data_IF_281941981337
#
_entry.id   IF_281941981337
#
_cell.length_a   1.000
_cell.length_b   1.000
_cell.length_c   1.000
_cell.angle_alpha   90.00
_cell.angle_beta   90.00
_cell.angle_gamma   90.00
#
_symmetry.space_group_name_H-M   'P 1'
#
loop_
_entity.id
_entity.type
_entity.pdbx_description
1 polymer ?
#
# COMPACT_ATOMS: atom_id res chain seq x y z
N UNK A 1 5.89 -9.27 13.47
CA UNK A 1 6.05 -7.73 12.78
C UNK A 1 7.11 -8.19 11.65
N UNK A 2 7.25 -8.05 10.56
CA UNK A 2 8.29 -7.40 9.45
C UNK A 2 8.50 -6.28 9.50
N UNK A 3 10.44 -5.94 9.54
CA UNK A 3 10.99 -4.90 8.97
C UNK A 3 11.65 -4.76 7.92
N UNK A 4 11.56 -5.43 6.99
CA UNK A 4 11.71 -5.41 5.52
C UNK A 4 10.49 -6.04 4.34
N UNK A 5 10.58 -5.77 3.31
CA UNK A 5 9.47 -6.22 2.02
C UNK A 5 9.75 -7.42 1.63
N UNK A 6 11.23 -8.06 2.01
CA UNK A 6 11.62 -9.62 1.75
C UNK A 6 11.13 -10.79 2.94
N UNK A 7 11.44 -9.62 4.15
CA UNK A 7 11.09 -10.80 5.07
C UNK A 7 9.39 -10.69 5.29
N UNK A 8 8.77 -9.99 5.03
CA UNK A 8 7.39 -10.26 4.45
C UNK A 8 6.82 -10.80 3.76
N UNK A 9 7.21 -10.61 2.36
CA UNK A 9 7.10 -11.93 1.39
C UNK A 9 7.72 -13.06 1.92
N UNK A 10 8.37 -13.54 2.46
CA UNK A 10 8.65 -14.74 3.63
C UNK A 10 7.83 -15.20 4.44
N UNK A 11 7.46 -14.29 5.28
CA UNK A 11 5.82 -15.02 5.99
C UNK A 11 5.13 -15.10 5.14
N UNK A 12 4.65 -14.24 4.37
CA UNK A 12 2.90 -14.77 3.16
C UNK A 12 3.80 -16.14 3.09
N UNK A 13 4.75 -16.43 2.12
CA UNK A 13 4.95 -17.72 1.59
C UNK A 13 4.79 -19.17 2.77
N UNK A 14 5.17 -18.45 3.68
CA UNK A 14 5.11 -19.69 5.07
C UNK A 14 3.78 -19.52 5.54
N UNK A 15 3.02 -18.50 5.51
CA UNK A 15 1.68 -18.45 5.42
C UNK A 15 0.54 -19.63 4.69
N UNK A 16 1.05 -19.25 3.34
CA UNK A 16 0.61 -19.60 2.08
C UNK A 16 0.42 -21.26 2.45
N UNK A 17 1.65 -21.56 2.61
CA UNK A 17 2.15 -23.17 2.80
C UNK A 17 1.63 -23.77 3.70
N UNK A 18 1.44 -23.29 5.23
CA UNK A 18 0.66 -23.80 6.24
C UNK A 18 -1.06 -23.61 5.97
N UNK A 19 -1.29 -23.01 4.70
CA UNK A 19 -2.83 -22.62 4.52
C UNK A 19 -3.23 -21.94 5.93
N UNK A 20 -2.85 -20.73 6.09
CA UNK A 20 -3.28 -20.33 7.65
C UNK A 20 -4.26 -18.92 6.57
N UNK A 21 -5.54 -18.35 7.66
CA UNK A 21 -6.16 -17.29 7.12
C UNK A 21 -4.76 -15.76 7.19
N UNK A 22 -4.73 -15.14 6.55
CA UNK A 22 -3.66 -13.62 6.63
C UNK A 22 -4.30 -12.03 6.79
N UNK A 23 -3.92 -11.71 7.66
CA UNK A 23 -4.64 -10.49 7.95
C UNK A 23 -3.84 -9.23 8.34
N UNK A 24 -3.49 -8.64 7.16
CA UNK A 24 -2.27 -7.47 7.16
C UNK A 24 -3.13 -6.22 7.98
N UNK A 25 -2.28 -5.92 9.07
CA UNK A 25 -2.49 -4.85 9.58
C UNK A 25 -1.37 -3.90 9.92
N UNK A 26 -1.67 -2.48 9.59
CA UNK A 26 -1.07 -1.18 9.95
C UNK A 26 -1.30 -0.52 11.34
N UNK A 27 -2.20 0.63 11.41
CA UNK A 27 -2.62 1.19 12.80
C UNK A 27 -3.98 0.53 13.16
N UNK A 28 -4.24 -0.11 12.59
CA UNK A 28 -6.17 -0.25 12.97
C UNK A 28 -6.57 0.37 13.21
N UNK A 29 -6.54 1.33 12.27
CA UNK A 29 -7.85 2.63 12.24
C UNK A 29 -9.04 2.78 11.66
N UNK A 30 -9.41 1.36 10.72
CA UNK A 30 -10.09 1.35 9.82
C UNK A 30 -11.27 1.20 10.71
N UNK A 31 -12.46 1.95 10.53
CA UNK A 31 -14.13 1.15 11.42
C UNK A 31 -14.45 0.33 10.66
N UNK A 32 -14.71 -0.34 9.55
CA UNK A 32 -15.12 -1.38 8.94
C UNK A 32 -14.46 -2.89 9.59
N UNK A 33 -13.25 -2.66 10.40
CA UNK A 33 -12.84 -3.88 11.20
C UNK A 33 -12.14 -4.53 10.69
N UNK A 34 -11.94 -4.47 8.82
CA UNK A 34 -11.01 -5.62 8.20
C UNK A 34 -9.81 -6.05 8.80
N UNK A 35 -8.98 -5.27 9.60
CA UNK A 35 -7.97 -5.41 10.09
C UNK A 35 -7.70 -6.28 11.40
N UNK A 36 -9.19 -6.57 11.84
CA UNK A 36 -9.05 -7.09 13.13
C UNK A 36 -9.93 -8.69 13.01
N UNK A 37 -9.49 -9.88 13.70
CA UNK A 37 -9.99 -10.41 13.36
C UNK A 37 -11.70 -10.89 14.23
N UNK A 38 -13.26 -11.18 13.63
CA UNK A 38 -13.96 -10.75 14.55
C UNK A 38 -14.26 -12.48 14.06
N UNK A 39 -14.85 -12.87 15.54
CA UNK A 39 -15.59 -13.96 16.28
C UNK A 39 -14.12 -15.12 16.36
N UNK A 40 -14.93 -16.61 16.17
CA UNK A 40 -13.91 -17.61 16.08
C UNK A 40 -14.40 -18.29 14.83
N UNK A 41 -15.17 -17.97 13.94
CA UNK A 41 -15.59 -19.09 13.07
C UNK A 41 -14.61 -19.14 11.51
N UNK A 42 -12.97 -19.30 11.58
CA UNK A 42 -11.93 -19.20 11.15
C UNK A 42 -12.18 -20.72 10.97
N UNK A 43 -12.12 -21.13 9.59
CA UNK A 43 -12.05 -22.45 9.37
C UNK A 43 -10.33 -22.81 9.06
N UNK A 44 -9.15 -22.09 9.53
CA UNK A 44 -8.08 -21.96 9.67
C UNK A 44 -7.53 -21.24 10.78
N UNK A 45 -6.28 -21.63 11.10
CA UNK A 45 -5.66 -20.50 12.10
C UNK A 45 -5.87 -19.47 11.49
N UNK A 46 -5.47 -18.26 12.37
CA UNK A 46 -5.56 -16.74 11.95
C UNK A 46 -3.77 -16.40 12.01
N UNK A 47 -3.22 -15.60 11.32
CA UNK A 47 -2.13 -15.10 11.50
C UNK A 47 -2.01 -13.81 11.06
N UNK A 48 -1.67 -12.78 12.12
CA UNK A 48 -2.03 -11.19 12.04
C UNK A 48 -0.46 -10.72 11.76
N UNK A 49 -0.47 -10.12 10.19
CA UNK A 49 1.12 -9.38 9.99
C UNK A 49 1.09 -7.77 10.29
N UNK A 50 2.03 -7.69 11.05
CA UNK A 50 1.90 -5.89 11.53
C UNK A 50 2.71 -5.56 10.61
N UNK A 51 2.08 -4.78 9.50
CA UNK A 51 3.04 -3.84 8.60
C UNK A 51 4.01 -2.28 9.14
N UNK A 52 3.37 -2.28 10.57
CA UNK A 52 4.39 -1.10 11.17
C UNK A 52 5.65 -0.47 10.92
N UNK A 53 6.51 -1.66 10.88
CA UNK A 53 7.69 -1.56 10.17
C UNK A 53 8.40 -1.22 9.27
N UNK A 54 7.54 -1.44 8.09
CA UNK A 54 7.46 -1.14 6.74
C UNK A 54 7.13 0.45 6.41
N UNK A 55 7.66 0.98 6.97
CA UNK A 55 6.91 2.48 7.19
C UNK A 55 7.74 3.70 6.08
N UNK A 56 8.55 3.24 5.08
CA UNK A 56 9.46 4.06 4.88
C UNK A 56 8.11 4.65 3.36
N UNK A 57 8.44 6.03 3.72
CA UNK A 57 7.54 7.34 2.73
C UNK A 57 9.23 8.00 1.84
N UNK A 58 8.81 8.15 0.48
CA UNK A 58 10.24 8.48 0.18
C UNK A 58 9.58 9.33 -1.44
N UNK A 59 10.00 10.83 -1.75
CA UNK A 59 9.72 11.67 -2.37
C UNK A 59 10.12 10.93 -4.24
N UNK A 60 9.11 11.16 -5.17
CA UNK A 60 9.29 10.15 -6.63
C UNK A 60 9.47 12.07 -7.48
N UNK A 61 10.11 11.83 -8.38
CA UNK A 61 9.91 12.89 -9.93
C UNK A 61 9.61 14.13 -9.03
N UNK A 62 10.74 15.39 -7.95
CA UNK A 62 10.26 16.58 -7.61
C UNK A 62 9.13 16.36 -6.63
N UNK A 63 8.94 14.80 -6.02
CA UNK A 63 7.61 15.03 -4.97
C UNK A 63 6.60 15.15 -5.63
N UNK A 64 6.17 14.94 -7.53
CA UNK A 64 4.67 15.19 -7.52
C UNK A 64 4.61 13.79 -7.76
N UNK A 65 4.85 12.44 -7.41
CA UNK A 65 4.60 11.05 -6.55
C UNK A 65 5.39 11.04 -5.39
N UNK A 66 4.77 10.24 -4.51
CA UNK A 66 5.70 8.93 -3.59
C UNK A 66 5.63 7.66 -3.59
N UNK A 67 6.55 7.34 -3.09
CA UNK A 67 6.58 5.65 -2.80
C UNK A 67 6.32 5.15 -1.47
N UNK A 68 5.36 4.72 -1.27
CA UNK A 68 4.94 4.34 0.30
C UNK A 68 4.76 3.14 0.60
N UNK A 69 5.30 2.32 1.48
CA UNK A 69 5.28 1.52 1.77
C UNK A 69 4.08 1.07 2.91
N UNK A 70 3.40 -0.46 3.01
CA UNK A 70 2.44 -0.19 3.62
C UNK A 70 2.24 -0.09 4.94
N UNK A 71 3.12 0.24 5.62
CA UNK A 71 3.29 0.97 7.50
C UNK A 71 3.77 2.31 7.18
N UNK A 72 3.89 2.59 5.99
CA UNK A 72 4.24 4.41 5.82
C UNK A 72 2.63 5.33 5.90
N UNK A 73 2.68 6.45 7.31
CA UNK A 73 1.62 7.08 7.78
C UNK A 73 1.21 8.16 7.20
N UNK A 74 -0.20 8.37 6.61
CA UNK A 74 -0.50 10.35 6.56
C UNK A 74 0.13 10.81 6.95
N UNK A 75 0.81 11.08 8.36
CA UNK A 75 1.25 11.98 8.79
C UNK A 75 2.90 12.02 8.48
N UNK A 76 4.00 10.84 7.76
CA UNK A 76 4.87 11.51 7.46
C UNK A 76 4.74 11.57 6.17
N UNK A 77 3.79 11.57 5.14
CA UNK A 77 3.37 11.84 4.05
C UNK A 77 3.56 13.01 3.74
N UNK A 78 2.34 13.47 4.97
CA UNK A 78 2.52 15.09 4.66
C UNK A 78 3.41 15.77 5.19
N UNK A 79 4.26 15.38 6.20
CA UNK A 79 5.42 16.06 6.84
C UNK A 79 6.35 15.93 5.37
N UNK A 80 6.89 15.04 4.49
CA UNK A 80 7.50 14.69 3.49
C UNK A 80 7.35 15.58 2.59
N UNK A 81 5.94 15.95 1.96
CA UNK A 81 5.95 16.63 0.85
C UNK A 81 5.52 17.68 1.18
N UNK A 82 5.52 18.28 2.46
CA UNK A 82 5.49 19.93 2.85
C UNK A 82 6.90 20.79 2.75
N UNK A 83 8.01 20.46 2.66
CA UNK A 83 9.14 19.96 2.53
C UNK A 83 8.90 20.72 1.03
N UNK A 84 8.53 20.01 0.21
CA UNK A 84 8.25 20.16 -1.32
C UNK A 84 7.02 21.43 -1.71
N UNK A 85 6.53 22.24 -0.82
CA UNK A 85 5.24 23.18 -0.66
C UNK A 85 3.76 22.14 -1.35
N UNK A 86 3.79 20.56 -1.00
CA UNK A 86 2.70 19.66 -2.20
C UNK A 86 1.90 19.47 -0.79
N UNK A 87 0.85 18.80 -0.91
CA UNK A 87 0.05 18.48 0.42
C UNK A 87 -0.51 17.11 -0.36
N UNK A 88 -0.74 15.40 0.15
CA UNK A 88 -1.28 14.60 -0.15
C UNK A 88 -2.74 14.69 -0.68
N UNK A 89 -2.86 13.82 -2.02
CA UNK A 89 -4.70 13.88 -2.12
C UNK A 89 -5.49 13.67 -1.28
N UNK A 90 -5.66 12.80 -0.91
CA UNK A 90 -6.38 12.57 0.60
C UNK A 90 -5.47 12.61 1.95
N UNK A 91 -6.52 13.62 3.30
CA UNK A 91 -5.95 13.80 4.52
C UNK A 91 -7.52 13.32 4.94
N UNK A 92 -7.36 12.24 5.60
CA UNK A 92 -8.44 11.55 6.28
C UNK A 92 -8.38 12.15 7.95
N UNK A 93 -9.32 12.19 8.62
CA UNK A 93 -9.26 12.66 9.90
C UNK A 93 -8.44 11.69 10.86
N UNK A 94 -8.05 10.34 10.40
CA UNK A 94 -7.52 9.69 11.35
C UNK A 94 -5.46 9.78 11.25
N UNK A 95 -5.14 11.04 10.38
CA UNK A 95 -4.31 10.88 9.93
C UNK A 95 -3.19 10.98 11.29
N UNK A 96 -3.96 11.51 12.13
CA UNK A 96 -3.27 12.22 13.43
C UNK A 96 -3.34 11.02 14.55
N UNK A 97 -3.63 10.09 14.36
CA UNK A 97 -3.75 8.65 15.07
C UNK A 97 -2.80 7.42 14.36
N UNK A 98 -2.50 7.66 13.41
CA UNK A 98 -0.91 6.84 12.54
C UNK A 98 -1.81 6.53 11.47
N UNK A 99 -3.06 6.41 10.76
CA UNK A 99 -3.82 5.75 9.83
C UNK A 99 -2.66 5.64 8.51
N UNK A 100 -2.52 4.48 7.98
CA UNK A 100 -1.52 4.26 6.81
C UNK A 100 -2.07 4.62 5.82
N UNK A 101 -1.24 5.40 4.58
CA UNK A 101 -1.28 5.34 3.32
C UNK A 101 -1.87 4.31 2.63
N UNK A 102 -1.46 3.20 2.47
CA UNK A 102 -1.96 1.97 2.03
C UNK A 102 -3.10 1.64 2.34
N UNK A 103 -3.30 1.73 3.40
CA UNK A 103 -4.73 1.24 4.40
C UNK A 103 -5.44 2.35 3.81
N UNK A 104 -5.75 3.58 3.45
CA UNK A 104 -6.26 4.75 3.45
C UNK A 104 -7.03 4.33 1.87
N UNK A 105 -5.48 4.25 1.01
CA UNK A 105 -6.20 3.83 -0.50
C UNK A 105 -6.79 2.51 -0.40
N UNK A 106 -6.55 1.80 0.21
CA UNK A 106 -7.56 0.02 -0.02
C UNK A 106 -8.80 0.12 0.49
N UNK A 107 -9.22 1.14 1.36
CA UNK A 107 -10.29 1.32 1.82
C UNK A 107 -10.92 2.25 1.33
N UNK A 108 -10.62 2.82 0.08
CA UNK A 108 -10.87 3.95 -0.35
C UNK A 108 -11.37 5.30 0.79
N UNK A 109 -10.19 6.01 1.70
CA UNK A 109 -10.57 6.81 2.49
C UNK A 109 -10.63 7.62 2.50
N UNK A 110 -11.75 8.70 2.18
CA UNK A 110 -12.10 9.70 1.86
C UNK A 110 -12.32 11.06 2.81
N UNK A 111 -13.07 10.69 3.93
CA UNK A 111 -13.52 11.38 4.82
C UNK A 111 -13.99 13.06 4.65
N UNK A 112 -13.56 13.76 5.21
CA UNK A 112 -14.39 15.30 5.22
C UNK A 112 -14.30 15.95 3.61
N UNK A 113 -12.56 15.26 3.08
CA UNK A 113 -12.41 15.19 1.67
C UNK A 113 -12.52 15.02 0.45
N UNK A 114 -13.89 14.38 0.91
CA UNK A 114 -14.76 13.70 -0.04
C UNK A 114 -15.37 14.18 -1.25
N UNK A 115 -15.41 15.94 -1.76
CA UNK A 115 -15.15 16.14 -2.70
C UNK A 115 -14.31 16.37 -3.69
N UNK A 116 -13.06 15.90 -2.98
CA UNK A 116 -11.57 15.88 -4.07
C UNK A 116 -11.58 14.57 -4.88
N UNK A 117 -12.77 13.41 -4.47
CA UNK A 117 -12.83 12.15 -5.19
C UNK A 117 -12.13 11.16 -4.22
N UNK A 118 -11.86 9.73 -4.66
CA UNK A 118 -10.88 8.85 -4.04
C UNK A 118 -10.04 8.89 -4.25
N UNK A 119 -9.08 8.12 -2.47
CA UNK A 119 -7.24 8.44 -2.71
C UNK A 119 -7.54 6.66 -3.44
N UNK A 120 -7.03 6.72 -4.75
CA UNK A 120 -6.53 5.50 -5.21
C UNK A 120 -5.12 6.11 -6.46
N UNK A 121 -4.57 4.32 -6.39
CA UNK A 121 -3.58 4.22 -7.42
C UNK A 121 -3.69 3.21 -8.38
N UNK A 122 -2.96 3.21 -9.62
CA UNK A 122 -2.65 1.84 -10.52
C UNK A 122 -1.07 1.86 -9.71
N UNK A 123 -0.08 2.57 -9.47
CA UNK A 123 1.08 2.14 -9.35
C UNK A 123 1.34 1.84 -8.08
N UNK A 124 1.14 0.50 -8.11
CA UNK A 124 1.17 -0.28 -7.14
C UNK A 124 1.82 -1.77 -7.31
N UNK A 125 2.62 -2.24 -5.76
CA UNK A 125 2.98 -3.83 -5.56
C UNK A 125 2.32 -4.74 -5.08
N UNK A 126 1.65 -5.15 -4.86
CA UNK A 126 1.10 -6.12 -4.21
C UNK A 126 1.35 -7.80 -4.53
N UNK A 127 0.82 -8.60 -3.28
CA UNK A 127 1.12 -10.16 -3.56
C UNK A 127 -0.67 -10.35 -3.77
N UNK A 128 -0.47 -11.73 -4.76
CA UNK A 128 -1.56 -12.18 -4.82
C UNK A 128 -1.59 -13.79 -4.84
N UNK A 129 -2.55 -14.23 -4.70
CA UNK A 129 -2.99 -15.44 -4.25
C UNK A 129 -3.65 -16.02 -5.55
N UNK A 130 -2.76 -16.91 -6.40
CA UNK A 130 -3.48 -17.63 -7.90
C UNK A 130 -5.08 -18.30 -7.81
N UNK A 131 -5.76 -18.57 -8.53
CA UNK A 131 -6.89 -19.94 -8.66
C UNK A 131 -6.03 -21.18 -8.19
N UNK A 132 -4.76 -21.66 -8.80
CA UNK A 132 -4.08 -22.64 -8.50
C UNK A 132 -3.01 -22.86 -6.78
N UNK A 133 -3.37 -21.50 -5.88
CA UNK A 133 -2.55 -21.66 -4.82
C UNK A 133 -1.35 -20.78 -5.02
N UNK A 134 -0.90 -20.72 -5.49
CA UNK A 134 0.53 -19.85 -5.39
C UNK A 134 0.85 -18.26 -5.54
N UNK A 135 1.53 -18.17 -4.78
CA UNK A 135 1.70 -16.64 -4.21
C UNK A 135 2.62 -16.25 -5.43
N UNK A 136 1.91 -14.76 -5.82
CA UNK A 136 2.46 -13.81 -6.84
C UNK A 136 2.76 -12.67 -6.13
N UNK A 137 4.39 -12.26 -6.62
CA UNK A 137 4.09 -10.70 -6.74
C UNK A 137 3.92 -10.12 -7.75
N UNK A 138 2.75 -9.28 -7.86
CA UNK A 138 2.37 -8.18 -9.04
C UNK A 138 3.20 -6.88 -8.67
N UNK A 139 4.27 -6.02 -9.59
CA UNK A 139 4.81 -5.23 -9.59
C UNK A 139 4.46 -4.19 -10.53
N UNK A 140 3.78 -3.27 -10.46
CA UNK A 140 2.47 -2.18 -11.27
C UNK A 140 3.56 -0.74 -10.70
N UNK A 141 4.25 -0.84 -10.41
CA UNK A 141 4.74 0.46 -9.52
C UNK A 141 5.48 1.35 -10.80
N UNK A 142 5.52 0.83 -11.82
CA UNK A 142 6.56 2.03 -12.63
C UNK A 142 7.74 2.13 -13.03
N UNK A 143 8.57 1.30 -12.01
CA UNK A 143 9.90 1.95 -11.44
C UNK A 143 10.65 0.09 -11.54
N UNK A 144 11.75 0.31 -12.53
CA UNK A 144 12.43 -1.47 -12.89
C UNK A 144 13.35 -1.50 -11.78
N UNK A 145 12.98 -2.60 -10.76
CA UNK A 145 13.14 -3.40 -9.52
C UNK A 145 14.04 -4.78 -9.86
N UNK A 146 14.01 -5.11 -11.06
CA UNK A 146 14.25 -6.78 -11.49
C UNK A 146 13.08 -7.55 -11.70
N UNK A 147 13.56 -8.81 -11.72
CA UNK A 147 12.77 -9.56 -12.54
C UNK A 147 11.81 -10.65 -11.38
N UNK A 148 12.49 -11.11 -10.27
CA UNK A 148 12.06 -12.28 -9.17
C UNK A 148 11.83 -11.14 -8.51
N UNK A 149 10.65 -11.99 -7.01
CA UNK A 149 10.08 -11.14 -6.39
C UNK A 149 11.14 -10.79 -4.96
N UNK A 150 11.79 -11.45 -5.06
CA UNK A 150 13.27 -11.64 -3.66
C UNK A 150 14.03 -10.09 -4.40
N UNK A 151 14.05 -10.45 -6.13
CA UNK A 151 15.35 -8.66 -6.53
C UNK A 151 14.50 -7.89 -6.53
N UNK A 152 12.86 -7.59 -6.66
CA UNK A 152 12.04 -6.57 -6.78
C UNK A 152 11.79 -5.74 -5.03
N UNK A 153 11.88 -6.58 -4.14
CA UNK A 153 11.36 -6.10 -2.79
C UNK A 153 13.17 -6.11 -2.17
N UNK A 154 13.94 -6.67 -2.57
CA UNK A 154 15.36 -6.38 -1.98
C UNK A 154 15.88 -5.22 -2.52
N UNK A 155 15.62 -4.60 -3.77
CA UNK A 155 15.61 -3.21 -4.69
C UNK A 155 15.02 -1.69 -3.87
N UNK A 156 13.27 -2.37 -3.56
CA UNK A 156 12.83 -1.23 -2.65
C UNK A 156 13.24 -1.07 -1.28
N UNK A 157 13.66 -2.53 -0.85
CA UNK A 157 14.38 -2.20 0.84
C UNK A 157 15.53 -1.57 0.71
N UNK A 158 16.83 -1.42 -0.10
CA UNK A 158 17.58 -0.84 -0.01
C UNK A 158 17.48 0.60 -1.11
N UNK A 159 16.51 0.81 -1.32
CA UNK A 159 16.20 1.79 -2.07
C UNK A 159 17.32 1.88 -3.84
N UNK A 160 17.54 0.60 -4.11
CA UNK A 160 18.45 1.03 -5.26
C UNK A 160 17.52 0.83 -6.53
N UNK A 161 16.80 1.59 -6.77
CA UNK A 161 16.38 2.53 -8.16
C UNK A 161 16.77 3.46 -8.85
N UNK A 162 16.44 3.93 -9.72
CA UNK A 162 16.27 5.22 -10.10
C UNK A 162 15.09 6.20 -10.33
N UNK A 163 15.20 6.67 -9.46
CA UNK A 163 13.73 7.29 -8.82
C UNK A 163 13.42 8.59 -9.73
N UNK A 164 14.31 8.78 -10.78
CA UNK A 164 14.33 9.92 -11.97
C UNK A 164 13.41 9.39 -12.94
N UNK A 165 13.33 7.88 -13.55
CA UNK A 165 13.44 7.11 -14.33
C UNK A 165 11.52 6.76 -14.07
N UNK A 166 11.37 6.80 -12.75
CA UNK A 166 9.91 6.34 -12.33
C UNK A 166 8.35 7.10 -13.43
N UNK A 167 7.85 6.17 -14.04
CA UNK A 167 6.56 6.17 -14.43
C UNK A 167 5.90 7.23 -13.86
N UNK A 168 5.27 8.28 -14.11
CA UNK A 168 4.12 9.24 -13.69
C UNK A 168 2.72 8.67 -13.97
N UNK A 169 2.46 8.67 -13.16
CA UNK A 169 0.62 7.85 -13.25
C UNK A 169 0.26 8.69 -15.17
N UNK A 170 0.02 7.57 -15.86
CA UNK A 170 -0.18 7.75 -17.17
C UNK A 170 -1.45 8.87 -17.94
N UNK A 171 -1.82 10.08 -16.37
CA UNK A 171 -3.10 10.65 -16.93
C UNK A 171 -4.55 10.36 -16.93
N UNK A 172 -4.36 9.03 -16.36
CA UNK A 172 -5.76 8.34 -15.83
C UNK A 172 -6.68 9.41 -14.99
N UNK A 173 -6.00 9.72 -13.89
CA UNK A 173 -6.23 10.44 -13.18
C UNK A 173 -7.32 12.17 -13.81
N UNK A 174 -6.70 12.37 -14.83
CA UNK A 174 -7.64 12.92 -16.07
C UNK A 174 -8.70 12.20 -16.63
N UNK A 175 -8.45 11.00 -16.60
CA UNK A 175 -9.46 10.02 -17.99
C UNK A 175 -10.99 10.45 -16.87
N UNK A 176 -11.88 10.92 -18.48
CA UNK A 176 -13.38 11.17 -17.95
C UNK A 176 -14.21 9.83 -17.36
N UNK A 177 -13.94 8.66 -17.95
CA UNK A 177 -14.19 7.23 -18.08
C UNK A 177 -13.86 6.58 -16.78
N UNK A 178 -12.83 6.58 -16.57
CA UNK A 178 -11.87 6.55 -15.58
C UNK A 178 -12.42 7.12 -13.80
N UNK A 179 -12.41 8.38 -14.01
CA UNK A 179 -13.68 8.75 -13.11
C UNK A 179 -15.17 8.42 -12.72
N UNK A 180 -15.79 8.26 -13.81
CA UNK A 180 -16.63 7.65 -14.03
C UNK A 180 -16.93 6.31 -13.91
N UNK A 181 -15.99 5.40 -13.83
CA UNK A 181 -15.78 3.78 -13.37
C UNK A 181 -16.07 3.88 -11.84
N UNK A 182 -15.07 4.81 -11.30
CA UNK A 182 -15.08 4.69 -9.58
C UNK A 182 -16.13 5.01 -9.34
N UNK A 183 -16.70 6.31 -9.82
CA UNK A 183 -17.93 6.56 -9.36
C UNK A 183 -19.40 5.83 -9.19
N UNK A 184 -19.07 4.62 -10.35
CA UNK A 184 -20.01 3.65 -10.30
C UNK A 184 -19.87 2.37 -9.62
N UNK A 185 -18.79 2.68 -8.77
CA UNK A 185 -19.00 1.00 -7.98
C UNK A 185 -18.87 1.90 -6.21
#
# INVERSE_FOLDING_TARGET
>A
ISTSLVGFWHVLKACVAADCVVICQAANTGITGGSTPDGNDYDRDVVIISTLKLDTCMPLCDAKQALVFAGGTLFRLEEMLNEYGRNPHSVIGSSCIGASVVGGICNNSGGSLVKRGPAYTELSGFAQLTAQGELELVNHLGIELGTTPEEILGNLDAQRFDAASATLSSGLASDPEYHQRVRDV
#
